data_IF_242449269427
#
_entry.id   IF_242449269427
#
_cell.length_a   1.000
_cell.length_b   1.000
_cell.length_c   1.000
_cell.angle_alpha   90.00
_cell.angle_beta   90.00
_cell.angle_gamma   90.00
#
_symmetry.space_group_name_H-M   'P 1'
#
loop_
_entity.id
_entity.type
_entity.pdbx_description
1 polymer ?
#
# COMPACT_ATOMS: atom_id res chain seq x y z
N UNK A 1 2.57 -13.54 -9.25
CA UNK A 1 1.22 -14.88 -9.31
C UNK A 1 0.65 -14.11 -8.36
N UNK A 2 -0.96 -13.90 -8.72
CA UNK A 2 -2.05 -13.09 -7.94
C UNK A 2 -2.11 -14.08 -6.84
N UNK A 3 -2.27 -14.47 -6.03
CA UNK A 3 -2.32 -15.31 -4.88
C UNK A 3 -3.62 -14.83 -4.16
N UNK A 4 -4.09 -13.43 -3.93
CA UNK A 4 -5.23 -12.97 -3.23
C UNK A 4 -5.82 -11.64 -3.77
N UNK A 5 -6.88 -11.95 -4.16
CA UNK A 5 -7.98 -10.70 -4.71
C UNK A 5 -8.10 -9.74 -3.83
N UNK A 6 -8.62 -8.76 -4.09
CA UNK A 6 -9.21 -7.73 -2.83
C UNK A 6 -10.62 -8.20 -2.53
N UNK A 7 -11.12 -8.18 -1.54
CA UNK A 7 -12.74 -8.26 -0.72
C UNK A 7 -13.56 -7.69 -1.60
N UNK A 8 -14.68 -8.25 -1.39
CA UNK A 8 -15.91 -7.45 -2.29
C UNK A 8 -16.16 -6.83 -0.69
N UNK A 9 -16.16 -5.60 -1.02
CA UNK A 9 -16.59 -4.31 -0.41
C UNK A 9 -18.22 -3.82 -0.42
N UNK A 10 -19.28 -4.64 -1.22
CA UNK A 10 -20.00 -4.18 -1.92
C UNK A 10 -21.46 -4.75 -0.95
N UNK A 11 -21.40 -5.50 0.29
CA UNK A 11 -22.41 -5.27 1.62
C UNK A 11 -22.08 -4.53 1.92
N UNK A 12 -20.57 -3.58 2.21
CA UNK A 12 -20.61 -2.35 3.19
C UNK A 12 -21.22 -1.48 2.72
N UNK A 13 -20.44 -1.51 1.29
CA UNK A 13 -21.36 0.18 0.65
C UNK A 13 -23.01 -0.01 0.45
N UNK A 14 -23.30 -0.98 0.45
CA UNK A 14 -24.59 -1.32 0.04
C UNK A 14 -25.43 -0.93 1.45
N UNK A 15 -24.96 -1.17 2.70
CA UNK A 15 -24.98 -1.25 3.91
C UNK A 15 -25.41 0.62 4.32
N UNK A 16 -24.39 1.16 4.11
CA UNK A 16 -23.81 2.88 4.18
C UNK A 16 -24.97 3.35 3.57
N UNK A 17 -25.49 3.23 2.38
CA UNK A 17 -26.17 3.91 1.37
C UNK A 17 -27.89 3.28 1.42
N UNK A 18 -28.42 2.19 2.71
CA UNK A 18 -29.35 2.14 3.02
C UNK A 18 -29.82 2.91 4.48
N UNK A 19 -28.69 2.87 5.32
CA UNK A 19 -28.48 3.54 6.50
C UNK A 19 -28.91 5.06 6.22
N UNK A 20 -28.64 5.85 5.18
CA UNK A 20 -28.93 7.44 4.58
C UNK A 20 -30.41 7.50 4.59
N UNK A 21 -31.11 6.81 4.47
CA UNK A 21 -32.67 6.90 4.31
C UNK A 21 -33.48 6.12 5.55
N UNK A 22 -32.76 6.15 6.53
CA UNK A 22 -32.96 5.72 8.12
C UNK A 22 -34.09 7.11 8.42
N UNK A 23 -34.74 6.53 8.95
CA UNK A 23 -35.66 8.01 9.81
C UNK A 23 -35.37 7.99 11.11
N UNK A 24 -34.58 7.15 11.38
CA UNK A 24 -33.88 7.26 12.92
C UNK A 24 -32.57 8.39 13.37
N UNK A 25 -32.02 8.42 12.46
CA UNK A 25 -30.81 9.41 12.17
C UNK A 25 -31.48 10.77 11.85
N UNK A 26 -30.34 11.83 12.81
CA UNK A 26 -30.53 12.87 12.44
C UNK A 26 -29.76 13.83 10.78
N UNK A 27 -29.90 15.12 10.73
CA UNK A 27 -29.23 15.51 9.64
C UNK A 27 -27.79 15.24 9.58
N UNK A 28 -27.54 15.55 10.78
CA UNK A 28 -25.59 15.31 10.96
C UNK A 28 -25.09 14.08 10.95
N UNK A 29 -26.03 13.22 11.24
CA UNK A 29 -25.58 11.83 11.07
C UNK A 29 -25.86 11.79 9.49
N UNK A 30 -26.88 11.92 9.08
CA UNK A 30 -26.91 11.96 7.36
C UNK A 30 -25.72 12.32 6.67
N UNK A 31 -25.33 13.83 6.76
CA UNK A 31 -24.26 14.31 5.98
C UNK A 31 -22.82 13.60 6.23
N UNK A 32 -22.89 12.77 7.93
CA UNK A 32 -21.77 12.27 8.17
C UNK A 32 -21.29 10.85 7.15
N UNK A 33 -22.71 10.34 7.12
CA UNK A 33 -22.47 8.83 6.24
C UNK A 33 -22.28 9.11 5.02
N UNK A 34 -23.24 10.20 4.24
CA UNK A 34 -22.89 10.90 2.66
C UNK A 34 -20.83 10.97 2.70
N UNK A 35 -20.36 11.60 3.67
CA UNK A 35 -19.16 11.93 3.86
C UNK A 35 -18.30 10.40 3.77
N UNK A 36 -18.86 9.69 4.85
CA UNK A 36 -17.99 8.10 4.85
C UNK A 36 -18.24 7.35 3.72
N UNK A 37 -19.57 7.51 2.86
CA UNK A 37 -19.68 6.79 1.45
C UNK A 37 -18.86 7.21 0.60
N UNK A 38 -18.56 8.43 0.19
CA UNK A 38 -17.89 8.76 -0.87
C UNK A 38 -16.31 8.25 -0.33
N UNK A 39 -16.08 8.91 0.88
CA UNK A 39 -14.47 8.18 0.89
C UNK A 39 -14.44 6.95 0.85
N UNK A 40 -15.09 5.78 1.10
CA UNK A 40 -15.02 4.75 0.81
C UNK A 40 -15.29 4.15 -0.82
N UNK A 41 -15.99 5.07 -1.52
CA UNK A 41 -15.90 4.70 -2.80
C UNK A 41 -14.43 4.87 -3.26
N UNK A 42 -14.33 6.04 -3.37
CA UNK A 42 -12.87 6.98 -3.46
C UNK A 42 -11.49 5.82 -3.17
N UNK A 43 -11.48 5.43 -2.01
CA UNK A 43 -10.63 4.45 -1.71
C UNK A 43 -10.64 2.86 -1.82
N UNK A 44 -11.95 2.59 -2.72
CA UNK A 44 -11.94 1.20 -3.01
C UNK A 44 -11.41 1.19 -4.17
N UNK A 45 -12.20 2.50 -5.69
CA UNK A 45 -11.94 2.55 -6.62
C UNK A 45 -10.15 3.38 -6.84
N UNK A 46 -9.51 3.81 -5.65
CA UNK A 46 -8.16 3.91 -5.63
C UNK A 46 -7.07 2.84 -5.73
N UNK A 47 -7.65 1.61 -4.58
CA UNK A 47 -7.08 0.25 -4.33
C UNK A 47 -7.37 -0.62 -5.72
N UNK A 48 -8.40 -0.10 -6.23
CA UNK A 48 -8.71 -1.52 -7.67
C UNK A 48 -7.51 -1.14 -8.52
N UNK A 49 -7.70 0.36 -8.87
CA UNK A 49 -6.80 1.19 -10.06
C UNK A 49 -5.34 0.55 -9.77
N UNK A 50 -5.09 0.73 -8.61
CA UNK A 50 -3.62 0.06 -8.29
C UNK A 50 -3.60 -0.89 -8.39
N UNK A 51 -4.09 -2.23 -7.95
CA UNK A 51 -4.55 -3.42 -8.19
C UNK A 51 -3.94 -3.96 -9.72
N UNK A 52 -4.83 -2.76 -10.68
CA UNK A 52 -4.88 -3.39 -12.20
C UNK A 52 -3.20 -2.92 -12.35
N UNK A 53 -2.79 -1.96 -12.07
CA UNK A 53 -1.08 -1.62 -12.29
C UNK A 53 0.14 -2.64 -11.74
N UNK A 54 -0.81 -3.22 -10.52
CA UNK A 54 0.23 -4.62 -9.74
C UNK A 54 -0.06 -5.44 -10.46
N UNK A 55 -1.05 -6.09 -11.30
CA UNK A 55 -1.09 -7.18 -11.37
C UNK A 55 -1.07 -7.19 -12.71
N UNK A 56 -1.19 -5.87 -13.62
CA UNK A 56 -0.64 -6.05 -14.76
C UNK A 56 1.34 -5.97 -15.40
N UNK A 57 1.84 -6.31 -14.26
CA UNK A 57 3.06 -6.05 -13.96
C UNK A 57 3.62 -7.36 -13.55
N UNK A 58 2.66 -8.12 -12.12
CA UNK A 58 3.58 -8.77 -11.70
C UNK A 58 2.62 -10.02 -11.24
N UNK A 59 1.55 -10.36 -12.39
CA UNK A 59 0.32 -11.24 -12.03
C UNK A 59 1.65 -12.46 -12.45
N UNK A 60 1.96 -12.31 -13.74
CA UNK A 60 2.58 -13.80 -14.76
C UNK A 60 3.42 -13.65 -13.55
N UNK A 61 4.62 -13.22 -13.18
CA UNK A 61 5.76 -13.09 -13.11
C UNK A 61 5.63 -14.07 -11.60
N UNK A 62 6.57 -15.26 -12.09
CA UNK A 62 6.68 -16.39 -10.98
C UNK A 62 7.76 -16.40 -9.55
N UNK A 63 8.53 -15.26 -9.51
CA UNK A 63 9.52 -14.10 -8.63
C UNK A 63 8.76 -13.80 -7.35
N UNK A 64 6.85 -13.39 -7.72
CA UNK A 64 6.44 -12.62 -6.82
C UNK A 64 5.33 -12.96 -6.71
N UNK A 65 4.68 -13.34 -5.53
CA UNK A 65 3.54 -13.45 -4.94
C UNK A 65 2.63 -12.11 -5.11
N UNK A 66 1.56 -12.08 -5.07
CA UNK A 66 0.59 -10.89 -5.26
C UNK A 66 -0.35 -10.95 -4.07
N UNK A 67 -0.44 -10.54 -2.58
CA UNK A 67 -1.95 -10.07 -2.36
C UNK A 67 -2.51 -8.93 -2.52
N UNK A 68 -3.79 -8.69 -2.67
CA UNK A 68 -4.36 -7.43 -2.48
C UNK A 68 -5.15 -7.74 -1.21
N UNK A 69 -5.51 -6.42 0.20
CA UNK A 69 -6.88 -5.73 0.55
C UNK A 69 -6.36 -6.77 1.58
N UNK A 70 -4.95 -7.20 2.52
CA UNK A 70 -5.10 -8.21 3.43
C UNK A 70 -5.48 -7.41 5.01
N UNK A 71 -6.05 -8.39 5.39
CA UNK A 71 -6.15 -7.87 7.00
C UNK A 71 -5.29 -8.68 8.01
N UNK A 72 -4.91 -8.37 8.65
CA UNK A 72 -3.71 -9.06 9.77
C UNK A 72 -4.62 -8.84 11.11
N UNK A 73 -4.31 -10.37 11.84
CA UNK A 73 -4.69 -10.05 13.19
C UNK A 73 -3.47 -10.52 13.89
N UNK A 74 -3.29 -10.00 15.03
CA UNK A 74 -2.00 -10.62 15.61
C UNK A 74 -2.44 -9.98 17.04
N UNK A 75 -2.16 -10.93 18.25
CA UNK A 75 -2.44 -10.67 19.36
C UNK A 75 -3.07 -9.09 19.93
N UNK A 76 -4.28 -9.28 18.81
CA UNK A 76 -5.43 -8.59 19.27
C UNK A 76 -5.10 -7.13 18.48
N UNK A 77 -4.23 -6.73 18.01
CA UNK A 77 -3.92 -5.97 16.73
C UNK A 77 -4.47 -5.96 15.34
N UNK A 78 -4.67 -5.41 14.65
CA UNK A 78 -5.29 -5.15 13.58
C UNK A 78 -4.74 -4.05 12.90
N UNK A 79 -4.02 -5.03 11.58
CA UNK A 79 -3.52 -3.85 10.22
C UNK A 79 -4.32 -4.65 8.62
N UNK A 80 -4.71 -3.63 7.90
CA UNK A 80 -5.15 -3.43 6.73
C UNK A 80 -3.66 -3.32 5.58
N UNK A 81 -3.35 -3.85 4.85
CA UNK A 81 -2.77 -3.36 4.13
C UNK A 81 -3.29 -3.37 2.13
N UNK A 82 -2.96 -2.67 2.01
CA UNK A 82 -3.59 -2.72 0.83
C UNK A 82 -3.27 -3.40 -0.21
N UNK A 83 -1.80 -3.60 -0.56
CA UNK A 83 -1.11 -4.60 -1.56
C UNK A 83 0.26 -5.08 -0.70
N UNK A 84 0.31 -6.29 -0.60
CA UNK A 84 1.73 -6.98 -0.14
C UNK A 84 2.02 -8.01 -1.55
N UNK A 85 3.57 -7.43 -1.35
CA UNK A 85 4.11 -8.38 -2.69
C UNK A 85 5.33 -8.67 -1.77
N UNK A 86 5.05 -10.42 -2.02
CA UNK A 86 6.30 -11.44 -0.84
C UNK A 86 7.10 -11.86 -2.81
N UNK A 87 8.43 -11.35 -2.91
CA UNK A 87 9.27 -11.78 -3.58
C UNK A 87 10.47 -12.36 -2.86
N UNK A 88 10.82 -13.37 -3.65
CA UNK A 88 12.47 -13.99 -3.34
C UNK A 88 13.27 -13.63 -2.55
N UNK A 89 13.62 -11.92 -2.34
CA UNK A 89 14.81 -11.69 -2.04
C UNK A 89 13.98 -10.52 -0.70
N UNK A 90 12.86 -10.07 -1.06
CA UNK A 90 12.35 -8.93 0.29
C UNK A 90 10.71 -9.46 -0.41
N UNK A 91 9.94 -8.44 0.67
CA UNK A 91 8.80 -7.92 0.75
C UNK A 91 8.83 -6.19 0.14
N UNK A 92 7.31 -6.29 -0.69
CA UNK A 92 6.78 -4.78 -0.77
C UNK A 92 5.48 -4.58 -0.04
N UNK A 93 5.30 -3.59 0.60
CA UNK A 93 3.96 -2.65 1.13
C UNK A 93 3.49 -1.92 0.66
N UNK A 94 2.75 -2.03 -0.36
CA UNK A 94 2.49 -1.07 -0.62
C UNK A 94 0.74 -0.38 -0.54
N UNK A 95 1.11 0.73 -0.41
CA UNK A 95 -0.05 1.68 0.14
C UNK A 95 -0.87 2.50 -0.64
N UNK A 96 -2.11 2.58 -1.14
CA UNK A 96 -2.50 3.38 -2.06
C UNK A 96 -3.17 4.58 -1.31
N UNK A 97 -3.50 5.67 -2.18
CA UNK A 97 -3.92 7.06 -1.84
C UNK A 97 -4.29 7.84 -2.84
N UNK A 98 -5.69 7.91 -2.63
CA UNK A 98 -6.48 8.50 -4.07
C UNK A 98 -7.26 9.56 -3.29
N UNK A 99 -6.75 10.88 -3.58
CA UNK A 99 -7.34 11.96 -3.22
C UNK A 99 -8.06 12.65 -4.42
N UNK A 100 -9.08 13.21 -4.20
CA UNK A 100 -9.54 14.26 -5.66
C UNK A 100 -8.78 16.14 -5.26
N UNK A 101 -7.38 15.74 -4.87
CA UNK A 101 -6.99 17.11 -4.86
C UNK A 101 -5.90 17.22 -4.53
N UNK A 102 -4.93 18.08 -5.15
CA UNK A 102 -2.89 18.49 -5.06
C UNK A 102 -2.54 17.77 -3.41
N UNK A 103 -2.01 16.73 -3.43
CA UNK A 103 -1.00 16.23 -2.13
C UNK A 103 0.07 17.22 -2.24
N UNK A 104 0.59 17.83 -1.47
CA UNK A 104 2.15 18.36 -1.44
C UNK A 104 2.54 17.86 0.42
N UNK A 105 3.90 17.37 -0.04
CA UNK A 105 4.92 17.14 0.87
C UNK A 105 5.49 17.83 1.17
N UNK A 106 6.00 18.85 2.59
CA UNK A 106 7.10 19.07 2.85
C UNK A 106 8.34 18.89 3.46
N UNK A 107 9.29 19.52 3.57
CA UNK A 107 10.40 19.18 3.94
C UNK A 107 10.80 18.33 5.04
N UNK A 108 9.76 18.58 6.34
CA UNK A 108 9.58 17.58 7.19
C UNK A 108 8.94 16.07 6.92
N UNK A 109 8.40 15.94 5.75
CA UNK A 109 7.72 14.69 5.67
C UNK A 109 6.36 14.96 5.59
N UNK A 110 5.64 16.35 6.03
CA UNK A 110 4.28 15.90 6.42
C UNK A 110 3.71 16.54 5.06
N UNK A 111 2.15 15.45 4.88
CA UNK A 111 1.43 15.13 4.16
C UNK A 111 0.25 16.56 4.03
N UNK A 112 -0.31 17.31 3.14
CA UNK A 112 -1.61 17.80 2.93
C UNK A 112 -2.10 17.53 1.74
N UNK A 113 -3.59 18.18 1.05
CA UNK A 113 -4.57 17.98 0.62
C UNK A 113 -4.99 19.37 -0.06
N UNK A 114 -4.42 19.69 -0.95
CA UNK A 114 -5.64 20.58 -1.46
C UNK A 114 -6.67 20.45 -2.20
N UNK A 115 -7.67 21.12 -2.21
CA UNK A 115 -8.91 20.71 -2.92
C UNK A 115 -9.26 21.42 -4.18
N UNK A 116 -9.88 21.79 -5.20
CA UNK A 116 -10.04 22.49 -6.00
C UNK A 116 -11.46 23.56 -5.37
N UNK A 117 -11.86 23.62 -3.99
CA UNK A 117 -12.52 24.98 -3.03
C UNK A 117 -11.78 25.67 -2.81
N UNK A 118 -9.78 25.26 -2.75
CA UNK A 118 -8.81 26.26 -2.32
C UNK A 118 -8.81 25.58 -0.52
N UNK A 119 -9.42 24.78 -0.28
CA UNK A 119 -9.34 24.45 1.42
C UNK A 119 -7.77 23.56 1.25
N UNK A 120 -7.22 23.64 2.17
CA UNK A 120 -6.02 22.70 2.56
C UNK A 120 -6.37 21.96 3.86
N UNK A 121 -6.12 20.77 3.80
CA UNK A 121 -6.32 19.51 5.03
C UNK A 121 -4.85 19.30 5.46
N UNK A 122 -4.20 19.06 6.50
CA UNK A 122 -3.28 18.06 6.60
C UNK A 122 -3.80 16.17 7.03
N UNK A 123 -2.75 15.76 5.99
CA UNK A 123 -3.43 14.07 6.33
C UNK A 123 -1.94 12.70 6.66
N UNK A 124 -2.48 12.22 7.28
CA UNK A 124 -2.10 11.29 8.33
C UNK A 124 -0.60 10.84 7.41
N UNK A 125 1.05 10.42 7.63
CA UNK A 125 1.79 10.23 6.67
C UNK A 125 1.36 8.51 6.48
N UNK A 126 1.33 8.58 5.17
CA UNK A 126 1.13 6.89 4.62
C UNK A 126 2.23 6.40 4.35
N UNK A 127 3.63 7.14 4.59
CA UNK A 127 4.44 6.41 4.89
C UNK A 127 4.51 5.49 6.35
N UNK A 128 4.55 6.17 7.42
CA UNK A 128 4.19 6.17 9.01
C UNK A 128 3.06 5.12 9.27
N UNK A 129 1.85 5.23 8.28
CA UNK A 129 1.08 4.01 8.37
C UNK A 129 1.10 2.86 7.99
N UNK A 130 2.25 2.72 6.91
CA UNK A 130 2.86 1.42 5.67
C UNK A 130 3.89 0.93 7.05
N UNK A 131 4.89 1.57 7.75
CA UNK A 131 5.81 1.33 9.10
C UNK A 131 4.90 0.62 10.10
N UNK A 132 3.87 1.23 10.40
CA UNK A 132 3.15 0.28 11.02
C UNK A 132 2.51 -0.66 10.74
N UNK A 133 2.02 -0.92 9.55
CA UNK A 133 1.50 -2.59 9.01
C UNK A 133 2.75 -3.41 8.75
N UNK A 134 3.84 -2.74 8.57
CA UNK A 134 4.93 -3.50 8.99
C UNK A 134 5.62 -4.33 10.25
N UNK A 135 4.94 -3.33 11.10
CA UNK A 135 5.47 -3.92 12.91
C UNK A 135 4.52 -5.64 12.89
N UNK A 136 2.91 -5.24 12.23
CA UNK A 136 2.14 -6.37 12.68
C UNK A 136 2.62 -7.23 11.86
N UNK A 137 3.09 -7.04 10.56
CA UNK A 137 3.18 -8.04 9.54
C UNK A 137 4.70 -8.92 9.76
N UNK A 138 5.58 -8.45 10.61
CA UNK A 138 6.75 -8.63 11.57
C UNK A 138 6.38 -9.58 12.20
N UNK A 139 5.53 -9.16 13.32
CA UNK A 139 4.78 -10.02 14.15
C UNK A 139 4.33 -11.75 13.46
N UNK A 140 3.61 -11.15 12.40
CA UNK A 140 2.84 -12.47 11.77
C UNK A 140 3.92 -13.38 11.52
N UNK A 141 4.81 -12.89 10.25
CA UNK A 141 5.95 -13.45 9.73
C UNK A 141 6.82 -14.27 10.88
N UNK A 142 6.72 -14.15 11.89
CA UNK A 142 7.72 -14.42 13.17
C UNK A 142 6.86 -15.78 13.68
N UNK A 143 5.83 -15.44 14.03
CA UNK A 143 5.10 -16.29 14.20
C UNK A 143 4.78 -17.37 13.49
N UNK A 144 4.55 -17.57 11.76
CA UNK A 144 4.55 -18.88 11.24
C UNK A 144 5.83 -19.34 10.71
N UNK A 145 6.92 -18.71 11.36
CA UNK A 145 8.35 -18.84 11.02
C UNK A 145 8.87 -18.93 9.65
N UNK A 146 8.40 -17.92 9.20
CA UNK A 146 8.59 -17.09 8.05
C UNK A 146 9.97 -16.73 7.82
N UNK A 147 11.20 -16.97 7.78
CA UNK A 147 12.70 -16.20 8.10
C UNK A 147 13.66 -16.37 7.01
N UNK A 148 14.34 -15.33 6.54
CA UNK A 148 15.41 -15.72 5.76
C UNK A 148 16.13 -16.57 5.89
N UNK A 149 16.76 -17.13 4.81
CA UNK A 149 17.44 -18.35 5.15
C UNK A 149 18.77 -18.05 6.35
N UNK A 150 19.44 -16.94 6.38
CA UNK A 150 20.49 -16.88 7.36
C UNK A 150 20.37 -15.80 8.32
N UNK A 151 19.27 -15.80 9.27
CA UNK A 151 19.35 -15.44 10.49
C UNK A 151 18.75 -13.74 10.46
N UNK A 152 18.78 -13.08 9.33
CA UNK A 152 18.38 -11.45 9.54
C UNK A 152 17.35 -11.62 8.72
N UNK A 153 16.36 -10.91 9.29
CA UNK A 153 15.06 -10.26 9.61
C UNK A 153 14.83 -9.67 8.27
N UNK A 154 13.66 -10.56 7.71
CA UNK A 154 13.00 -10.61 6.34
C UNK A 154 12.77 -8.70 5.81
N UNK A 155 13.79 -8.32 4.77
CA UNK A 155 13.74 -7.00 3.96
C UNK A 155 12.16 -6.94 3.68
N UNK A 156 11.88 -5.48 4.17
CA UNK A 156 10.67 -4.99 3.79
C UNK A 156 10.80 -3.76 3.45
N UNK A 157 10.43 -3.41 2.38
CA UNK A 157 9.88 -2.18 1.71
C UNK A 157 9.00 -1.10 1.48
N UNK A 158 8.70 -0.13 1.87
CA UNK A 158 7.21 0.62 1.91
C UNK A 158 7.25 1.56 0.14
N UNK A 159 6.29 1.23 -0.33
CA UNK A 159 5.79 2.71 -1.17
C UNK A 159 4.85 2.85 -1.16
N UNK A 160 4.89 4.33 -1.64
CA UNK A 160 3.29 4.83 -1.21
C UNK A 160 2.63 5.20 -2.51
N UNK A 161 1.55 4.29 -3.32
CA UNK A 161 0.81 4.96 -4.12
C UNK A 161 -0.02 5.74 -4.80
N UNK A 162 0.11 6.57 -5.66
CA UNK A 162 -0.75 7.62 -5.75
C UNK A 162 -1.62 7.26 -7.46
N UNK A 163 -2.50 7.88 -7.53
CA UNK A 163 -3.42 7.68 -8.58
C UNK A 163 -3.23 8.37 -9.96
N UNK A 164 -2.75 7.56 -10.79
CA UNK A 164 -2.23 8.54 -11.92
C UNK A 164 -2.30 9.70 -12.10
N UNK A 165 -3.48 10.38 -11.92
CA UNK A 165 -3.93 11.94 -12.38
C UNK A 165 -3.33 12.87 -11.19
N UNK A 166 -2.95 12.28 -9.86
CA UNK A 166 -2.29 12.79 -8.77
C UNK A 166 -1.41 14.04 -9.11
N UNK A 167 -1.55 15.00 -8.88
CA UNK A 167 -0.88 16.24 -8.27
C UNK A 167 0.13 15.87 -6.97
N UNK A 168 1.47 15.90 -7.41
CA UNK A 168 2.49 15.39 -6.24
C UNK A 168 3.58 17.05 -5.68
N UNK A 169 3.23 17.65 -4.80
CA UNK A 169 4.38 18.56 -5.06
C UNK A 169 4.81 17.90 -3.73
N UNK A 170 6.84 17.79 -4.38
CA UNK A 170 7.30 17.73 -3.44
C UNK A 170 8.87 18.39 -3.19
N UNK A 171 9.14 18.39 -1.93
CA UNK A 171 10.04 18.81 -1.24
C UNK A 171 11.51 18.58 -1.91
N UNK A 172 12.86 19.66 -1.96
CA UNK A 172 14.04 19.11 -1.74
C UNK A 172 14.64 17.98 -1.63
N UNK A 173 14.66 16.70 -2.38
CA UNK A 173 15.23 15.53 -2.07
C UNK A 173 16.62 15.49 -1.13
N UNK A 174 17.32 16.53 -0.83
CA UNK A 174 18.21 16.24 0.21
C UNK A 174 17.37 16.68 1.69
N UNK A 175 16.30 17.18 1.73
CA UNK A 175 15.77 17.61 2.55
C UNK A 175 14.47 15.93 3.55
N UNK A 176 14.03 16.10 2.30
CA UNK A 176 12.84 14.93 2.57
C UNK A 176 13.27 13.70 1.21
N UNK A 177 13.60 12.47 1.82
CA UNK A 177 13.38 11.91 0.47
C UNK A 177 12.29 10.92 0.36
N UNK A 178 11.14 11.24 -1.17
CA UNK A 178 10.27 10.86 -1.78
C UNK A 178 10.30 10.05 -2.77
N UNK A 179 11.24 8.94 -2.95
CA UNK A 179 11.74 7.96 -3.76
C UNK A 179 10.52 6.94 -3.41
N UNK A 180 10.12 6.83 -2.61
CA UNK A 180 9.49 5.37 -2.14
C UNK A 180 7.53 6.22 -2.62
N UNK A 181 7.64 7.02 -3.10
CA UNK A 181 6.28 7.85 -3.22
C UNK A 181 5.77 8.15 -4.73
N UNK A 182 5.10 7.15 -5.27
CA UNK A 182 5.11 6.91 -6.55
C UNK A 182 3.95 7.32 -7.44
N UNK A 183 3.28 7.52 -8.40
CA UNK A 183 2.38 7.69 -9.02
C UNK A 183 2.13 6.02 -9.41
N UNK A 184 0.98 5.12 -9.49
CA UNK A 184 0.63 3.53 -9.76
C UNK A 184 1.26 3.16 -10.93
N UNK A 185 0.75 4.27 -12.16
CA UNK A 185 1.63 3.98 -13.24
C UNK A 185 3.20 4.00 -13.68
N UNK A 186 3.81 4.85 -12.76
CA UNK A 186 5.20 4.57 -12.74
C UNK A 186 6.04 3.04 -12.12
N UNK A 187 4.94 2.32 -11.21
CA UNK A 187 5.53 1.66 -10.67
C UNK A 187 6.23 0.76 -11.57
N UNK A 188 6.40 0.07 -12.39
CA UNK A 188 6.83 -0.89 -13.31
C UNK A 188 8.80 -0.06 -13.30
N UNK A 189 8.42 1.36 -13.54
CA UNK A 189 9.79 1.77 -14.08
C UNK A 189 10.32 2.31 -12.48
N UNK A 190 9.94 2.34 -11.75
CA UNK A 190 10.29 2.37 -9.89
C UNK A 190 10.88 1.14 -9.77
N UNK A 191 10.40 0.03 -10.01
CA UNK A 191 10.32 -1.49 -9.76
C UNK A 191 11.95 -1.41 -9.67
N UNK A 192 11.95 -1.16 -11.43
CA UNK A 192 13.42 -1.70 -12.01
C UNK A 192 14.35 -1.04 -11.73
N UNK A 193 14.54 0.46 -11.57
CA UNK A 193 14.88 0.84 -10.72
C UNK A 193 15.59 1.11 -9.53
N UNK A 194 14.57 0.69 -8.59
CA UNK A 194 14.81 0.32 -6.96
C UNK A 194 15.58 -0.93 -6.96
N UNK A 195 15.29 -2.35 -8.05
CA UNK A 195 15.83 -3.65 -7.92
C UNK A 195 17.67 -3.01 -8.25
N UNK A 196 17.64 -2.51 -9.88
CA UNK A 196 18.90 -1.99 -10.19
C UNK A 196 19.86 -1.27 -8.80
N UNK A 197 19.49 -0.38 -7.93
CA UNK A 197 19.69 0.60 -7.05
C UNK A 197 20.34 -0.23 -5.79
N UNK A 198 19.44 -1.53 -5.34
CA UNK A 198 18.95 -2.14 -3.96
C UNK A 198 20.40 -3.10 -4.27
N UNK A 199 19.71 -4.02 -5.58
CA UNK A 199 20.58 -5.24 -5.96
C UNK A 199 22.22 -5.29 -6.85
N UNK A 200 22.26 -4.38 -7.44
CA UNK A 200 23.53 -3.82 -7.57
C UNK A 200 24.42 -4.82 -7.62
N UNK A 201 25.56 -5.38 -8.99
CA UNK A 201 26.27 -6.18 -9.34
C UNK A 201 26.79 -6.82 -7.88
N UNK A 202 27.35 -6.14 -6.46
CA UNK A 202 27.79 -6.71 -5.11
C UNK A 202 26.78 -7.02 -4.46
N UNK A 203 25.48 -6.32 -4.80
CA UNK A 203 24.80 -6.78 -3.83
C UNK A 203 23.82 -7.73 -3.96
N UNK A 204 23.53 -8.56 -5.28
CA UNK A 204 23.44 -9.30 -6.35
C UNK A 204 24.31 -10.52 -6.00
N UNK A 205 25.69 -10.63 -5.70
CA UNK A 205 26.34 -11.95 -5.33
C UNK A 205 25.98 -11.72 -3.85
N UNK A 206 26.07 -11.33 -2.76
CA UNK A 206 25.62 -11.03 -1.50
C UNK A 206 24.06 -11.73 -1.29
N UNK A 207 23.12 -11.57 -2.13
CA UNK A 207 21.85 -11.58 -1.98
C UNK A 207 21.75 -12.96 -2.87
N UNK A 208 22.20 -13.94 -3.56
CA UNK A 208 22.51 -14.68 -3.98
C UNK A 208 22.11 -16.31 -2.92
N UNK A 209 22.83 -15.52 -1.88
CA UNK A 209 22.28 -16.76 -0.37
C UNK A 209 21.24 -16.68 0.05
N UNK A 210 20.65 -15.27 0.40
CA UNK A 210 19.71 -14.83 0.88
C UNK A 210 18.54 -15.12 -0.25
N UNK A 211 18.33 -15.54 -1.74
CA UNK A 211 17.02 -15.71 -1.89
C UNK A 211 16.31 -16.71 -1.74
N UNK A 212 15.06 -16.97 -2.46
CA UNK A 212 14.39 -18.28 -1.51
C UNK A 212 14.07 -18.37 -3.38
N UNK A 213 13.51 -20.18 -3.18
CA UNK A 213 12.94 -20.19 -4.50
C UNK A 213 11.25 -19.83 -4.95
N UNK A 214 11.03 -20.15 -6.46
CA UNK A 214 9.45 -19.25 -6.62
C UNK A 214 7.90 -20.53 -5.55
N UNK A 215 8.53 -21.69 -5.26
CA UNK A 215 7.96 -22.46 -4.63
C UNK A 215 7.67 -22.38 -2.87
N UNK A 216 8.82 -21.63 -2.61
CA UNK A 216 8.96 -20.93 -0.91
C UNK A 216 8.20 -20.09 -0.81
N UNK A 217 8.24 -18.88 -2.18
CA UNK A 217 7.31 -17.59 -2.03
C UNK A 217 5.94 -18.23 -2.44
N UNK A 218 5.65 -18.75 -2.87
CA UNK A 218 3.79 -19.34 -3.22
C UNK A 218 3.60 -19.80 -1.42
N UNK A 219 4.51 -20.76 -0.85
CA UNK A 219 4.25 -21.40 0.39
C UNK A 219 4.15 -20.21 1.54
N UNK A 220 4.67 -19.08 1.64
CA UNK A 220 4.74 -18.25 2.22
C UNK A 220 3.70 -17.11 1.75
N UNK A 221 3.02 -16.92 0.62
CA UNK A 221 1.90 -16.38 0.69
C UNK A 221 0.49 -17.03 0.58
#
# INVERSE_FOLDING_TARGET
>A
MLIKSADDKSKRLKLLEELQYSPVLDQKQKDWLLKELRNLRTGIQGEKDAAHYINTYYRENPNWAVLHDLRLKVDGEVAQIDHLLVGRAFMLVLETKNFNGNVCINEYGEFSVTYSSGETYGISSPLEQSKRHEKLLRKLLNQLGIQPRFGNDMEIHHVVMFHPSAVIQRPDRKKFNTNNIIKADSLPTWHDQFVDKEIGILGALARVHKTRTSETVRRWA
#
